data_IF_096179245748
#
_entry.id   IF_096179245748
#
_cell.length_a   1.000
_cell.length_b   1.000
_cell.length_c   1.000
_cell.angle_alpha   90.00
_cell.angle_beta   90.00
_cell.angle_gamma   90.00
#
_symmetry.space_group_name_H-M   'P 1'
#
loop_
_entity.id
_entity.type
_entity.pdbx_description
1 polymer ?
#
# COMPACT_ATOMS: atom_id res chain seq x y z
N UNK A 1 -2.87 23.52 -3.80
CA UNK A 1 -3.28 22.50 -4.91
C UNK A 1 -4.79 22.92 -5.08
N UNK A 2 -5.12 22.60 -6.86
CA UNK A 2 -6.72 22.70 -7.16
C UNK A 2 -7.48 21.14 -6.61
N UNK A 3 -8.52 21.86 -6.80
CA UNK A 3 -9.50 20.32 -6.68
C UNK A 3 -9.93 19.87 -7.52
N UNK A 4 -9.33 20.08 -9.09
CA UNK A 4 -9.24 19.20 -9.81
C UNK A 4 -8.01 18.18 -9.90
N UNK A 5 -6.35 18.91 -9.70
CA UNK A 5 -5.47 17.60 -9.35
C UNK A 5 -6.11 16.73 -7.98
N UNK A 6 -6.59 17.23 -6.99
CA UNK A 6 -6.89 16.40 -5.66
C UNK A 6 -7.85 15.32 -6.49
N UNK A 7 -8.94 15.81 -7.30
CA UNK A 7 -9.64 14.93 -8.25
C UNK A 7 -8.91 13.38 -8.46
N UNK A 8 -7.94 14.23 -9.54
CA UNK A 8 -7.35 13.30 -10.11
C UNK A 8 -6.07 12.36 -9.35
N UNK A 9 -5.92 12.92 -8.18
CA UNK A 9 -4.40 11.83 -7.48
C UNK A 9 -6.04 10.97 -6.71
N UNK A 10 -7.34 11.45 -5.89
CA UNK A 10 -8.47 10.46 -5.14
C UNK A 10 -8.75 9.23 -6.34
N UNK A 11 -8.68 9.74 -7.71
CA UNK A 11 -8.84 8.48 -8.67
C UNK A 11 -8.00 7.57 -9.08
N UNK A 12 -6.55 8.19 -8.93
CA UNK A 12 -5.33 6.79 -8.79
C UNK A 12 -4.94 6.44 -7.90
N UNK A 13 -5.44 6.88 -6.69
CA UNK A 13 -5.27 6.35 -5.06
C UNK A 13 -6.49 5.16 -5.46
N UNK A 14 -7.51 5.39 -5.87
CA UNK A 14 -8.87 4.36 -5.90
C UNK A 14 -8.02 3.03 -6.11
N UNK A 15 -7.66 3.49 -7.58
CA UNK A 15 -7.25 2.36 -8.87
C UNK A 15 -6.00 1.24 -7.98
N UNK A 16 -5.23 2.32 -7.49
CA UNK A 16 -4.28 1.92 -6.56
C UNK A 16 -4.92 0.87 -5.63
N UNK A 17 -5.56 1.35 -4.74
CA UNK A 17 -6.60 0.41 -4.08
C UNK A 17 -7.02 -0.94 -4.38
N UNK A 18 -7.71 -0.99 -5.15
CA UNK A 18 -8.45 -1.68 -6.11
C UNK A 18 -7.03 -3.18 -6.05
N UNK A 19 -6.20 -2.51 -7.00
CA UNK A 19 -5.04 -3.46 -7.26
C UNK A 19 -4.58 -4.12 -6.04
N UNK A 20 -3.86 -3.29 -5.07
CA UNK A 20 -3.52 -3.71 -4.26
C UNK A 20 -4.31 -4.75 -3.13
N UNK A 21 -5.26 -4.45 -3.09
CA UNK A 21 -6.32 -5.24 -2.61
C UNK A 21 -6.89 -6.43 -3.18
N UNK A 22 -6.88 -6.88 -4.97
CA UNK A 22 -6.45 -7.73 -5.41
C UNK A 22 -5.31 -8.75 -4.95
N UNK A 23 -4.38 -8.08 -4.88
CA UNK A 23 -2.83 -8.52 -4.51
C UNK A 23 -2.70 -9.37 -2.93
N UNK A 24 -3.16 -8.44 -2.00
CA UNK A 24 -3.66 -9.30 -1.08
C UNK A 24 -4.21 -10.64 -1.11
N UNK A 25 -5.27 -10.25 -1.31
CA UNK A 25 -6.13 -11.59 -1.63
C UNK A 25 -5.36 -12.42 -2.28
N UNK A 26 -4.69 -12.41 -3.17
CA UNK A 26 -3.80 -13.18 -3.95
C UNK A 26 -3.06 -14.04 -3.07
N UNK A 27 -2.14 -13.06 -2.09
CA UNK A 27 -1.27 -13.57 -0.81
C UNK A 27 -1.42 -14.18 -0.19
N UNK A 28 -2.92 -13.72 0.50
CA UNK A 28 -3.79 -14.27 1.95
C UNK A 28 -4.74 -15.17 1.68
N UNK A 29 -5.27 -15.77 0.18
CA UNK A 29 -5.79 -17.18 -0.08
C UNK A 29 -4.88 -17.81 -0.57
N UNK A 30 -4.02 -18.81 -0.06
CA UNK A 30 -3.61 -19.85 -0.95
C UNK A 30 -4.46 -20.29 -1.29
N UNK A 31 -4.38 -20.51 -3.08
CA UNK A 31 -5.32 -21.66 -3.86
C UNK A 31 -4.69 -22.86 -2.77
N UNK A 32 -6.02 -23.32 -2.22
CA UNK A 32 -6.21 -24.67 -2.14
C UNK A 32 -6.14 -25.79 -3.24
N UNK A 33 -5.03 -25.87 -3.82
CA UNK A 33 -4.87 -26.46 -4.25
C UNK A 33 -4.81 -28.18 -3.80
N UNK A 34 -5.98 -28.55 -4.06
CA UNK A 34 -6.47 -29.73 -2.80
C UNK A 34 -5.56 -30.41 -2.55
N UNK A 35 -5.24 -31.40 -1.31
CA UNK A 35 -5.20 -32.35 -0.54
C UNK A 35 -4.94 -33.63 -1.91
N UNK A 36 -3.75 -33.42 -2.50
CA UNK A 36 -3.24 -34.53 -2.73
C UNK A 36 -2.49 -35.36 -1.83
N UNK A 37 -2.89 -36.15 -1.29
CA UNK A 37 -1.90 -37.00 0.17
C UNK A 37 -0.66 -37.49 -0.77
N UNK A 38 0.12 -36.85 -0.59
CA UNK A 38 1.72 -37.65 -0.74
C UNK A 38 2.85 -36.76 -0.30
N UNK A 39 3.56 -37.06 -0.05
CA UNK A 39 5.06 -36.83 0.55
C UNK A 39 5.05 -35.60 1.67
N UNK A 40 5.37 -36.72 3.11
CA UNK A 40 5.56 -35.99 4.93
C UNK A 40 6.83 -35.18 4.48
N UNK A 41 7.29 -35.73 2.96
CA UNK A 41 9.04 -34.77 3.34
C UNK A 41 9.09 -32.95 2.43
N UNK A 42 7.84 -32.20 2.36
CA UNK A 42 7.75 -31.39 1.70
C UNK A 42 7.35 -30.16 3.57
N UNK A 43 7.12 -30.35 4.44
CA UNK A 43 6.44 -29.71 5.37
C UNK A 43 7.12 -28.54 6.02
N UNK A 44 8.43 -28.61 5.71
CA UNK A 44 9.33 -27.63 6.25
C UNK A 44 9.64 -26.21 4.48
N UNK A 45 9.11 -26.81 3.28
CA UNK A 45 9.57 -25.85 2.75
C UNK A 45 8.24 -25.10 2.17
N UNK A 46 6.93 -25.92 2.73
CA UNK A 46 6.41 -25.24 2.57
C UNK A 46 5.37 -24.22 3.93
N UNK A 47 6.28 -24.12 4.70
CA UNK A 47 5.72 -23.55 5.93
C UNK A 47 6.67 -21.80 5.67
N UNK A 48 7.82 -22.16 5.00
CA UNK A 48 8.93 -21.59 5.18
C UNK A 48 8.35 -19.94 3.33
N UNK A 49 7.65 -21.40 2.65
CA UNK A 49 6.90 -20.50 1.62
C UNK A 49 5.32 -19.45 2.21
N UNK A 50 4.86 -20.26 2.64
CA UNK A 50 3.41 -19.79 3.88
C UNK A 50 4.12 -18.47 4.59
N UNK A 51 5.02 -18.42 5.16
CA UNK A 51 5.86 -17.36 6.49
C UNK A 51 6.21 -16.02 5.27
N UNK A 52 6.75 -16.37 4.04
CA UNK A 52 6.90 -15.13 3.23
C UNK A 52 5.27 -14.93 2.20
N UNK A 53 4.81 -15.33 2.09
CA UNK A 53 3.48 -14.97 1.55
C UNK A 53 2.79 -14.40 2.06
N UNK A 54 2.37 -14.59 3.56
CA UNK A 54 1.93 -13.21 4.83
C UNK A 54 3.00 -12.38 4.85
N UNK A 55 4.12 -12.64 5.15
CA UNK A 55 4.70 -11.26 5.00
C UNK A 55 4.62 -10.46 3.99
N UNK A 56 4.46 -10.53 2.68
CA UNK A 56 4.33 -9.82 1.52
C UNK A 56 2.73 -9.18 2.03
N UNK A 57 1.39 -10.30 2.14
CA UNK A 57 0.52 -9.75 2.24
C UNK A 57 -0.10 -8.76 2.97
N UNK A 58 1.08 -8.66 4.41
CA UNK A 58 1.01 -7.59 5.48
C UNK A 58 1.76 -6.51 4.72
N UNK A 59 2.61 -6.46 3.93
CA UNK A 59 3.50 -4.87 3.35
C UNK A 59 2.26 -5.02 2.73
N UNK A 60 1.77 -5.26 1.74
CA UNK A 60 0.54 -4.98 0.98
C UNK A 60 -0.97 -4.16 1.38
N UNK A 61 -1.04 -5.10 2.63
CA UNK A 61 -2.13 -4.37 3.65
C UNK A 61 -1.64 -3.30 3.98
N UNK A 62 -0.53 -3.31 4.80
CA UNK A 62 0.05 -1.80 5.18
C UNK A 62 -0.03 -0.81 3.91
N UNK A 63 0.45 -0.90 2.94
CA UNK A 63 0.45 -0.14 1.87
C UNK A 63 -1.08 0.19 1.40
N UNK A 64 -2.27 -0.62 1.34
CA UNK A 64 -3.72 -0.53 1.67
C UNK A 64 -4.01 0.95 1.99
N UNK A 65 -3.52 0.41 3.60
CA UNK A 65 -3.79 1.67 4.87
C UNK A 65 -3.43 2.86 4.51
N UNK A 66 -1.89 3.25 3.75
CA UNK A 66 -1.55 4.62 3.30
C UNK A 66 -2.11 4.79 2.12
N UNK A 67 -3.11 4.38 1.45
CA UNK A 67 -3.61 4.58 0.55
C UNK A 67 -5.15 5.70 1.39
N UNK A 68 -5.60 4.63 1.82
CA UNK A 68 -6.85 5.29 3.03
C UNK A 68 -6.26 6.29 3.40
N UNK A 69 -5.71 6.33 4.28
CA UNK A 69 -5.26 7.37 4.88
C UNK A 69 -4.66 8.59 4.45
N UNK A 70 -4.34 8.42 2.96
CA UNK A 70 -4.42 9.65 2.25
C UNK A 70 -5.73 10.01 1.36
N UNK A 71 -6.37 9.03 1.35
CA UNK A 71 -7.99 9.11 0.87
C UNK A 71 -8.62 10.07 1.76
N UNK A 72 -8.72 9.67 3.32
CA UNK A 72 -9.23 10.37 4.50
C UNK A 72 -8.80 11.63 4.56
N UNK A 73 -7.10 12.28 4.18
CA UNK A 73 -6.74 13.32 4.17
C UNK A 73 -7.63 14.36 3.03
N UNK A 74 -7.68 13.49 1.90
CA UNK A 74 -8.64 14.35 0.67
C UNK A 74 -10.04 14.66 1.36
N UNK A 75 -10.43 14.02 1.87
CA UNK A 75 -12.03 14.64 2.47
C UNK A 75 -11.99 14.96 3.88
N UNK A 76 -11.13 15.51 4.41
CA UNK A 76 -10.91 16.09 5.84
C UNK A 76 -10.11 17.75 5.18
N UNK A 77 -9.41 17.72 3.81
CA UNK A 77 -9.22 18.53 3.70
C UNK A 77 -7.57 19.16 3.70
N UNK A 78 -7.00 18.14 4.10
CA UNK A 78 -5.34 18.48 4.84
C UNK A 78 -4.20 17.50 4.19
N UNK A 79 -4.64 16.86 2.52
CA UNK A 79 -4.34 16.16 1.60
C UNK A 79 -3.09 16.91 0.88
N UNK A 80 -1.56 16.84 1.22
CA UNK A 80 -0.96 17.23 0.68
C UNK A 80 0.18 18.41 1.72
N UNK A 81 -0.14 17.87 2.91
CA UNK A 81 0.43 18.33 3.83
C UNK A 81 1.48 16.83 4.47
N UNK A 82 2.78 17.27 4.85
CA UNK A 82 3.45 16.23 5.44
C UNK A 82 3.12 16.12 6.87
N UNK A 83 3.21 14.77 7.23
CA UNK A 83 2.78 14.19 8.31
C UNK A 83 4.04 14.66 9.76
N UNK A 84 5.45 14.54 9.08
CA UNK A 84 6.71 14.96 9.87
C UNK A 84 6.26 16.48 10.30
N UNK A 85 6.26 17.40 9.31
CA UNK A 85 6.90 18.49 9.38
C UNK A 85 5.71 19.65 9.30
N UNK A 86 4.78 19.29 9.25
CA UNK A 86 3.39 20.20 8.49
C UNK A 86 3.41 21.36 7.32
N UNK A 87 4.77 20.87 6.44
CA UNK A 87 4.61 21.41 5.65
C UNK A 87 3.99 20.68 4.18
N UNK A 88 3.58 21.95 3.04
CA UNK A 88 3.36 21.49 2.34
C UNK A 88 4.19 20.24 1.27
N UNK A 89 3.49 19.31 0.85
CA UNK A 89 4.38 18.04 -0.24
C UNK A 89 3.83 18.69 -1.58
N UNK A 90 5.27 18.96 -2.07
CA UNK A 90 5.56 19.24 -3.39
C UNK A 90 4.68 18.37 -4.31
N UNK A 91 3.71 19.15 -5.40
CA UNK A 91 3.12 18.50 -6.82
C UNK A 91 3.83 17.27 -7.14
N UNK A 92 4.91 17.27 -7.53
CA UNK A 92 6.65 15.89 -8.14
C UNK A 92 5.91 15.15 -7.26
N UNK A 93 6.11 15.39 -5.72
CA UNK A 93 5.98 13.97 -4.83
C UNK A 93 4.97 13.32 -4.84
N UNK A 94 4.15 14.23 -5.24
CA UNK A 94 2.46 13.45 -5.26
C UNK A 94 1.99 13.16 -6.38
N UNK A 95 2.61 13.12 -7.77
CA UNK A 95 2.50 12.99 -8.68
C UNK A 95 3.30 11.80 -9.20
N UNK A 96 4.18 11.29 -8.53
CA UNK A 96 5.02 10.40 -8.44
C UNK A 96 4.23 9.11 -7.25
N UNK A 97 4.14 9.54 -5.80
CA UNK A 97 3.44 8.41 -5.22
C UNK A 97 2.57 10.08 -4.51
N UNK A 98 1.11 9.26 -4.90
CA UNK A 98 -0.13 10.08 -4.32
C UNK A 98 -0.22 9.57 -3.03
N UNK A 99 0.27 8.69 -2.98
CA UNK A 99 -0.27 7.95 -0.78
C UNK A 99 0.92 8.33 -0.41
N UNK A 100 1.91 9.27 -0.43
CA UNK A 100 2.87 9.72 0.19
C UNK A 100 2.60 10.91 1.26
N UNK A 101 2.67 10.48 2.72
CA UNK A 101 2.58 10.99 3.60
C UNK A 101 3.81 12.51 4.40
N UNK A 102 4.62 12.25 3.23
CA UNK A 102 5.65 12.95 3.98
C UNK A 102 6.69 13.74 3.31
N UNK A 103 7.46 14.88 2.66
CA UNK A 103 7.73 15.51 1.90
C UNK A 103 9.13 14.79 1.14
N UNK A 104 9.50 15.26 -0.07
CA UNK A 104 10.92 15.07 0.14
C UNK A 104 11.92 14.64 1.10
N UNK A 105 12.22 16.25 1.57
CA UNK A 105 13.03 16.32 2.82
C UNK A 105 12.89 15.39 3.68
N UNK A 106 11.73 15.37 4.69
CA UNK A 106 11.43 14.10 5.43
C UNK A 106 11.66 12.61 5.09
N UNK A 107 11.30 12.27 3.74
CA UNK A 107 11.68 11.06 3.12
C UNK A 107 13.45 10.55 3.28
N UNK A 108 14.18 11.90 2.76
CA UNK A 108 14.76 11.72 2.54
C UNK A 108 15.89 11.73 4.22
N UNK A 109 15.56 12.35 5.21
CA UNK A 109 16.17 12.44 6.46
C UNK A 109 15.92 11.08 6.87
N UNK A 110 15.20 10.22 6.80
CA UNK A 110 14.66 8.98 7.76
C UNK A 110 15.21 7.32 6.86
N UNK A 111 16.32 7.39 5.92
CA UNK A 111 17.07 6.66 5.34
C UNK A 111 18.33 6.63 5.88
#
# INVERSE_FOLDING_TARGET
MTKEKISAYEKKLREQKEKLMAEVKKYSEAEDFGNDADHLEEEADESESYANRMSIASALKSRVNEIDMALNKIIMGTYGVCAKCNKEISEKVLEAAPESELCADCKKEGI
#
